data_IF_135686104585
#
_entry.id   IF_135686104585
#
_cell.length_a   1.000
_cell.length_b   1.000
_cell.length_c   1.000
_cell.angle_alpha   90.00
_cell.angle_beta   90.00
_cell.angle_gamma   90.00
#
_symmetry.space_group_name_H-M   'P 1'
#
loop_
_entity.id
_entity.type
_entity.pdbx_description
1 polymer ?
#
# COMPACT_ATOMS: atom_id res chain seq x y z
N UNK A 1 -0.14 -3.82 39.69
CA UNK A 1 -1.68 -3.45 40.20
C UNK A 1 -1.80 -2.45 38.87
N UNK A 2 -3.21 -1.96 38.73
CA UNK A 2 -2.70 -0.53 37.85
C UNK A 2 -3.18 -1.27 36.06
N UNK A 3 -3.75 -2.30 35.91
CA UNK A 3 -4.47 -2.28 34.93
C UNK A 3 -5.74 -1.57 35.23
N UNK A 4 -6.23 -0.27 34.30
CA UNK A 4 -8.01 0.39 34.11
C UNK A 4 -7.16 1.57 33.83
N UNK A 5 -7.51 1.33 32.68
CA UNK A 5 -8.38 2.93 31.83
C UNK A 5 -8.42 2.37 29.95
N UNK A 6 -8.96 1.84 29.53
CA UNK A 6 -9.08 1.50 28.37
C UNK A 6 -10.96 0.66 27.80
N UNK A 7 -11.76 1.44 28.45
CA UNK A 7 -13.00 0.96 28.27
C UNK A 7 -14.22 2.29 28.22
N UNK A 8 -14.28 3.26 27.06
CA UNK A 8 -15.29 3.78 27.36
C UNK A 8 -15.97 4.91 25.54
N UNK A 9 -15.88 4.16 25.08
CA UNK A 9 -16.40 4.32 23.43
C UNK A 9 -17.81 3.80 23.39
N UNK A 10 -17.59 2.75 24.40
CA UNK A 10 -18.94 1.33 24.17
C UNK A 10 -20.42 1.97 23.79
N UNK A 11 -20.22 3.21 24.54
CA UNK A 11 -21.45 4.00 24.72
C UNK A 11 -21.74 4.14 23.74
N UNK A 12 -21.58 5.31 23.44
CA UNK A 12 -20.94 6.03 21.82
C UNK A 12 -21.79 5.44 20.83
N UNK A 13 -21.52 3.97 20.80
CA UNK A 13 -21.50 3.41 19.39
C UNK A 13 -23.01 2.71 19.69
N UNK A 14 -23.70 2.62 20.56
CA UNK A 14 -24.96 2.35 20.93
C UNK A 14 -25.99 3.32 20.47
N UNK A 15 -25.75 5.00 20.57
CA UNK A 15 -26.70 6.38 20.29
C UNK A 15 -26.76 6.58 19.21
N UNK A 16 -25.57 6.29 18.24
CA UNK A 16 -25.71 6.97 16.85
C UNK A 16 -26.84 5.80 16.10
N UNK A 17 -27.17 4.34 16.64
CA UNK A 17 -27.67 3.81 15.93
C UNK A 17 -29.32 4.11 16.29
N UNK A 18 -29.78 3.81 17.66
CA UNK A 18 -30.95 4.32 18.33
C UNK A 18 -31.48 5.70 18.24
N UNK A 19 -30.89 6.39 17.89
CA UNK A 19 -31.19 8.00 18.07
C UNK A 19 -32.09 8.05 16.42
N UNK A 20 -31.04 7.35 15.50
CA UNK A 20 -31.64 7.52 13.93
C UNK A 20 -32.88 6.82 13.70
N UNK A 21 -33.83 5.80 14.63
CA UNK A 21 -34.75 4.88 14.89
C UNK A 21 -35.46 5.50 15.33
N UNK A 22 -35.67 6.26 16.82
CA UNK A 22 -36.56 7.51 17.72
C UNK A 22 -36.63 8.05 16.80
N UNK A 23 -36.00 8.71 16.49
CA UNK A 23 -36.14 10.37 15.75
C UNK A 23 -37.16 10.02 14.50
N UNK A 24 -37.49 9.17 14.21
CA UNK A 24 -38.78 8.50 13.10
C UNK A 24 -40.32 8.40 14.29
N UNK A 25 -40.05 7.73 15.25
CA UNK A 25 -41.68 7.37 15.75
C UNK A 25 -42.11 9.05 16.53
N UNK A 26 -41.13 10.00 17.22
CA UNK A 26 -41.44 10.84 17.48
C UNK A 26 -41.70 12.29 16.45
N UNK A 27 -42.99 12.05 16.20
CA UNK A 27 -43.74 13.25 15.73
C UNK A 27 -44.61 13.48 17.07
N UNK A 28 -44.41 13.79 18.20
CA UNK A 28 -45.21 14.47 19.43
C UNK A 28 -45.91 15.62 19.23
N UNK A 29 -47.08 15.83 18.70
CA UNK A 29 -48.11 16.64 18.86
C UNK A 29 -47.63 18.08 20.03
N UNK A 30 -47.15 17.98 21.07
CA UNK A 30 -46.50 18.69 22.13
C UNK A 30 -45.42 20.12 21.89
N UNK A 31 -46.33 21.13 22.35
CA UNK A 31 -45.34 22.08 21.95
C UNK A 31 -43.62 22.72 22.66
N UNK A 32 -42.60 21.76 23.18
CA UNK A 32 -42.09 21.67 23.63
C UNK A 32 -40.47 21.13 22.51
N UNK A 33 -39.53 22.12 22.12
CA UNK A 33 -38.30 21.18 21.62
C UNK A 33 -37.77 21.86 22.33
N UNK A 34 -37.35 20.03 23.08
CA UNK A 34 -35.73 20.36 23.60
C UNK A 34 -34.78 20.10 22.58
N UNK A 35 -33.93 21.05 22.94
CA UNK A 35 -32.33 21.06 22.08
C UNK A 35 -31.58 20.40 22.49
N UNK A 36 -31.90 19.30 21.42
CA UNK A 36 -30.62 18.28 21.22
C UNK A 36 -29.43 18.83 21.04
N UNK A 37 -28.52 18.91 21.55
CA UNK A 37 -27.23 19.48 21.22
C UNK A 37 -26.57 18.97 19.95
N UNK A 38 -26.12 20.22 18.82
CA UNK A 38 -25.72 20.41 17.80
C UNK A 38 -24.24 19.29 17.80
N UNK A 39 -23.87 19.49 18.76
CA UNK A 39 -21.96 18.48 18.72
C UNK A 39 -22.70 17.56 18.78
N UNK A 40 -23.32 16.69 18.85
CA UNK A 40 -23.50 14.74 18.89
C UNK A 40 -23.66 14.64 17.64
N UNK A 41 -24.11 15.43 16.58
CA UNK A 41 -24.57 15.48 15.27
C UNK A 41 -23.18 15.66 14.55
N UNK A 42 -22.38 15.97 15.01
CA UNK A 42 -20.56 16.36 14.54
C UNK A 42 -20.25 15.02 14.19
N UNK A 43 -20.02 14.25 15.38
CA UNK A 43 -19.37 12.88 16.18
C UNK A 43 -19.66 11.73 15.38
N UNK A 44 -21.31 11.78 15.41
CA UNK A 44 -21.34 10.60 14.64
C UNK A 44 -21.52 10.86 12.84
N UNK A 45 -21.51 11.53 12.54
CA UNK A 45 -20.91 12.31 11.28
C UNK A 45 -19.80 11.63 10.73
N UNK A 46 -18.68 12.15 11.65
CA UNK A 46 -17.56 11.77 11.50
C UNK A 46 -16.98 10.18 11.34
N UNK A 47 -17.46 9.69 12.71
CA UNK A 47 -17.60 8.28 12.55
C UNK A 47 -18.33 7.35 11.41
N UNK A 48 -19.32 7.97 11.01
CA UNK A 48 -20.10 7.27 9.53
C UNK A 48 -19.01 7.88 8.06
N UNK A 49 -18.42 8.67 8.11
CA UNK A 49 -17.27 9.56 7.31
C UNK A 49 -16.43 8.18 7.14
N UNK A 50 -15.86 8.00 7.86
CA UNK A 50 -14.68 7.42 8.40
C UNK A 50 -14.80 5.38 7.75
N UNK A 51 -16.35 5.33 8.85
CA UNK A 51 -16.94 3.59 8.34
C UNK A 51 -17.25 3.71 6.64
N UNK A 52 -17.53 4.95 5.79
CA UNK A 52 -17.33 4.66 5.06
C UNK A 52 -16.46 4.92 3.81
N UNK A 53 -15.45 5.05 4.23
CA UNK A 53 -14.31 5.13 3.74
C UNK A 53 -13.39 4.01 4.22
N UNK A 54 -13.48 3.15 5.35
CA UNK A 54 -13.12 1.60 5.76
C UNK A 54 -13.66 0.93 5.10
N UNK A 55 -14.98 0.36 4.64
CA UNK A 55 -15.76 -0.38 3.83
C UNK A 55 -15.35 -0.14 2.48
N UNK A 56 -15.03 1.08 2.10
CA UNK A 56 -14.96 0.70 0.55
C UNK A 56 -13.43 0.45 0.36
N UNK A 57 -12.54 0.87 1.71
CA UNK A 57 -11.25 0.48 0.89
C UNK A 57 -10.98 -0.65 1.69
N UNK A 58 -11.26 -1.71 2.50
CA UNK A 58 -11.26 -2.55 3.14
C UNK A 58 -10.26 -2.80 4.37
N UNK A 59 -10.46 -1.56 4.93
CA UNK A 59 -9.33 -1.27 6.03
C UNK A 59 -9.75 -1.63 7.67
N UNK A 60 -8.87 -1.67 8.60
CA UNK A 60 -9.39 -2.45 9.91
C UNK A 60 -9.92 -3.92 10.06
N UNK A 61 -9.05 -4.82 9.42
CA UNK A 61 -9.67 -6.03 9.22
C UNK A 61 -11.13 -6.05 8.49
N UNK A 62 -11.55 -5.20 8.21
CA UNK A 62 -13.44 -5.43 7.02
C UNK A 62 -13.07 -5.76 5.69
N UNK A 63 -13.60 -6.18 5.09
CA UNK A 63 -13.45 -6.71 3.76
C UNK A 63 -14.09 -5.43 2.93
N UNK A 64 -13.49 -5.67 2.17
CA UNK A 64 -13.98 -4.42 0.97
C UNK A 64 -15.24 -4.41 0.18
N UNK A 65 -16.25 -3.53 0.55
CA UNK A 65 -17.45 -3.88 0.35
C UNK A 65 -18.58 -2.27 0.32
N UNK A 66 -18.63 -1.86 -1.01
CA UNK A 66 -19.00 -0.72 -1.78
C UNK A 66 -20.48 -0.73 -1.32
N UNK A 67 -21.64 -1.37 -0.92
CA UNK A 67 -22.99 -1.56 -0.45
C UNK A 67 -22.64 -1.08 0.73
N UNK A 68 -22.39 -1.30 1.34
CA UNK A 68 -22.22 -1.35 3.04
C UNK A 68 -21.63 0.02 3.29
N UNK A 69 -20.18 0.76 2.47
CA UNK A 69 -19.87 1.32 2.31
C UNK A 69 -20.80 2.57 2.36
N UNK A 70 -21.71 2.59 0.81
CA UNK A 70 -22.62 3.52 0.59
C UNK A 70 -23.97 3.80 1.94
N UNK A 71 -23.89 2.76 2.25
CA UNK A 71 -25.14 2.38 3.61
C UNK A 71 -24.11 3.80 4.71
N UNK A 72 -23.23 3.78 5.15
CA UNK A 72 -22.40 4.66 6.39
C UNK A 72 -22.54 6.21 5.77
N UNK A 73 -22.30 6.24 4.73
CA UNK A 73 -21.87 7.14 3.42
C UNK A 73 -23.32 8.06 3.34
N UNK A 74 -24.28 7.21 3.78
CA UNK A 74 -26.06 8.09 3.83
C UNK A 74 -25.77 8.62 4.92
N UNK A 75 -25.51 8.06 5.91
CA UNK A 75 -25.47 8.34 7.50
C UNK A 75 -25.03 9.31 8.32
N UNK A 76 -23.45 9.84 7.38
CA UNK A 76 -22.32 10.94 6.83
C UNK A 76 -23.63 12.28 6.62
N UNK A 77 -24.68 12.43 5.65
CA UNK A 77 -25.56 13.31 5.17
C UNK A 77 -25.65 14.52 6.51
N UNK A 78 -25.31 15.80 6.17
CA UNK A 78 -25.85 16.61 6.77
C UNK A 78 -26.68 17.12 5.97
N UNK A 79 -27.95 17.93 6.22
CA UNK A 79 -29.06 18.54 5.30
C UNK A 79 -28.87 18.10 3.18
N UNK A 80 -28.98 16.62 3.03
CA UNK A 80 -28.14 16.53 2.04
C UNK A 80 -26.89 16.47 1.56
N UNK A 81 -26.31 16.72 2.62
CA UNK A 81 -24.88 18.07 1.93
C UNK A 81 -23.95 16.49 2.07
N UNK A 82 -22.99 15.98 1.16
CA UNK A 82 -22.34 15.29 1.55
C UNK A 82 -20.60 15.78 2.21
N UNK A 83 -19.97 15.09 3.11
CA UNK A 83 -18.94 15.17 4.02
C UNK A 83 -17.83 15.58 2.47
N UNK A 84 -16.92 16.71 2.46
CA UNK A 84 -16.02 16.73 1.74
C UNK A 84 -15.06 15.72 0.73
N UNK A 85 -14.73 14.97 2.53
CA UNK A 85 -13.99 13.63 2.14
C UNK A 85 -14.44 12.61 1.81
N UNK A 86 -15.79 12.70 1.05
CA UNK A 86 -16.92 11.74 0.77
C UNK A 86 -16.97 12.23 -0.66
N UNK A 87 -16.62 13.38 -1.45
CA UNK A 87 -17.02 14.07 -2.68
C UNK A 87 -16.98 13.19 -3.63
N UNK A 88 -15.76 12.03 -4.11
CA UNK A 88 -14.96 11.63 -5.06
C UNK A 88 -15.74 9.85 -4.52
N UNK A 89 -15.97 9.65 -3.46
CA UNK A 89 -16.77 8.32 -3.27
C UNK A 89 -18.24 8.58 -3.45
N UNK A 90 -18.98 10.05 -3.64
CA UNK A 90 -20.01 9.41 -4.30
C UNK A 90 -20.54 9.62 -5.66
N UNK A 91 -19.33 9.98 -6.12
CA UNK A 91 -18.98 9.78 -7.13
C UNK A 91 -18.75 8.45 -8.15
N UNK A 92 -17.71 7.21 -6.92
CA UNK A 92 -17.97 6.43 -7.30
C UNK A 92 -19.07 5.68 -7.09
N UNK A 93 -19.88 6.26 -5.67
CA UNK A 93 -21.30 5.47 -5.83
C UNK A 93 -22.16 5.10 -7.03
N UNK A 94 -22.13 6.36 -7.76
CA UNK A 94 -23.30 6.65 -8.63
C UNK A 94 -22.66 6.04 -10.12
N UNK A 95 -20.51 5.74 -10.35
CA UNK A 95 -20.31 4.83 -11.02
C UNK A 95 -21.25 3.30 -10.47
N UNK A 96 -20.56 2.80 -9.59
CA UNK A 96 -21.67 1.52 -9.24
C UNK A 96 -23.09 1.37 -9.19
N UNK A 97 -23.72 2.65 -9.58
CA UNK A 97 -25.34 2.31 -9.62
C UNK A 97 -26.08 2.51 -8.52
N UNK A 98 -25.13 2.97 -7.15
CA UNK A 98 -25.77 2.97 -5.84
C UNK A 98 -26.48 4.36 -5.38
N UNK A 99 -25.33 5.32 -5.98
CA UNK A 99 -26.40 6.51 -6.00
C UNK A 99 -26.90 7.66 -7.22
N UNK A 100 -28.00 8.33 -7.26
CA UNK A 100 -28.56 8.64 -8.49
C UNK A 100 -28.30 10.51 -8.06
N UNK A 101 -27.86 10.90 -6.70
CA UNK A 101 -27.72 12.64 -6.76
C UNK A 101 -26.87 13.29 -7.59
N UNK A 102 -26.19 12.33 -8.83
CA UNK A 102 -25.72 13.24 -9.63
C UNK A 102 -25.56 12.23 -10.96
N UNK A 103 -25.44 13.22 -12.20
CA UNK A 103 -25.59 12.17 -13.30
C UNK A 103 -24.29 11.05 -13.19
N UNK A 104 -24.00 9.96 -14.23
CA UNK A 104 -22.87 9.45 -14.38
C UNK A 104 -21.81 10.09 -14.77
N UNK A 105 -22.08 10.93 -15.97
CA UNK A 105 -21.42 11.84 -17.13
C UNK A 105 -20.88 13.44 -16.17
N UNK A 106 -21.63 13.38 -15.19
CA UNK A 106 -20.61 14.52 -13.66
C UNK A 106 -19.82 13.39 -12.64
N UNK A 107 -20.30 12.15 -12.61
CA UNK A 107 -19.44 11.03 -11.50
C UNK A 107 -18.08 11.39 -12.30
N UNK A 108 -18.65 10.88 -13.73
CA UNK A 108 -16.96 10.96 -14.41
C UNK A 108 -16.21 12.29 -14.86
N UNK A 109 -16.65 13.22 -15.29
CA UNK A 109 -16.37 14.28 -15.33
C UNK A 109 -15.69 14.98 -13.76
N UNK A 110 -15.77 14.38 -12.71
CA UNK A 110 -15.16 14.56 -11.15
C UNK A 110 -13.73 13.73 -11.17
N UNK A 111 -13.75 12.63 -11.42
CA UNK A 111 -12.67 11.27 -11.91
C UNK A 111 -11.37 12.06 -12.55
N UNK A 112 -11.94 12.32 -13.92
CA UNK A 112 -11.20 13.28 -14.67
C UNK A 112 -10.63 14.44 -14.53
N UNK A 113 -11.76 15.68 -13.79
CA UNK A 113 -11.12 16.77 -13.15
C UNK A 113 -10.05 16.41 -12.09
N UNK A 114 -10.05 14.95 -11.24
CA UNK A 114 -8.77 15.17 -10.22
C UNK A 114 -8.00 14.41 -11.03
N UNK A 115 -8.22 13.18 -12.24
CA UNK A 115 -6.62 12.82 -12.77
C UNK A 115 -6.50 13.70 -13.41
N UNK A 116 -6.88 14.86 -14.14
CA UNK A 116 -6.06 15.58 -14.89
C UNK A 116 -5.67 17.05 -13.53
N UNK A 117 -5.27 16.85 -12.57
CA UNK A 117 -5.15 17.64 -11.82
C UNK A 117 -3.92 18.35 -11.98
N UNK A 118 -3.32 19.20 -11.41
CA UNK A 118 -1.88 19.41 -11.18
C UNK A 118 -1.32 18.96 -9.40
N UNK A 119 -2.28 18.80 -8.82
CA UNK A 119 -2.07 18.41 -7.91
C UNK A 119 -1.76 17.31 -7.59
N UNK A 120 -0.84 16.06 -7.28
CA UNK A 120 -0.31 15.06 -7.49
C UNK A 120 -1.20 14.07 -6.53
N UNK A 121 -1.58 14.70 -5.33
CA UNK A 121 -2.22 14.07 -4.36
C UNK A 121 -3.64 13.95 -4.46
N UNK A 122 -4.31 14.83 -5.36
CA UNK A 122 -5.75 14.69 -6.02
C UNK A 122 -5.97 13.94 -6.98
N UNK A 123 -4.86 13.53 -8.10
CA UNK A 123 -4.41 12.59 -9.02
C UNK A 123 -4.72 10.96 -8.83
N UNK A 124 -3.60 11.04 -7.27
CA UNK A 124 -3.14 9.72 -6.73
C UNK A 124 -4.40 9.24 -5.92
N UNK A 125 -5.03 10.09 -5.51
CA UNK A 125 -6.54 10.01 -4.77
C UNK A 125 -7.68 9.19 -5.49
N UNK A 126 -7.78 10.07 -6.84
CA UNK A 126 -8.54 9.28 -8.01
C UNK A 126 -8.25 8.25 -8.54
N UNK A 127 -7.08 8.22 -9.19
CA UNK A 127 -6.52 7.15 -9.68
C UNK A 127 -6.54 5.63 -8.79
N UNK A 128 -6.48 5.72 -7.34
CA UNK A 128 -6.10 5.14 -5.94
C UNK A 128 -7.69 4.24 -6.23
N UNK A 129 -8.87 5.54 -5.87
CA UNK A 129 -10.25 4.87 -5.98
C UNK A 129 -10.66 4.18 -7.09
N UNK A 130 -10.42 4.95 -8.27
CA UNK A 130 -11.04 3.96 -9.57
C UNK A 130 -9.88 2.51 -9.66
N UNK A 131 -9.12 2.25 -9.07
CA UNK A 131 -8.20 0.89 -8.91
C UNK A 131 -8.99 0.44 -7.88
N UNK A 132 -9.55 0.49 -6.61
CA UNK A 132 -10.30 -0.22 -5.61
C UNK A 132 -11.87 0.03 -6.20
N UNK A 133 -12.51 1.15 -7.12
CA UNK A 133 -13.81 0.06 -7.79
C UNK A 133 -13.95 -0.72 -8.95
N UNK A 134 -12.45 -0.95 -9.61
CA UNK A 134 -12.26 -2.02 -10.29
C UNK A 134 -12.28 -3.32 -10.08
N UNK A 135 -12.20 -3.17 -8.38
CA UNK A 135 -12.75 -4.14 -7.96
C UNK A 135 -14.17 -5.01 -8.13
N UNK A 136 -15.09 -3.86 -7.77
CA UNK A 136 -16.43 -3.70 -7.62
C UNK A 136 -17.52 -3.96 -9.07
N UNK A 137 -16.23 -3.05 -10.15
CA UNK A 137 -16.93 -3.38 -11.27
C UNK A 137 -16.47 -4.31 -12.21
N UNK A 138 -17.06 -4.42 -13.48
CA UNK A 138 -16.64 -5.70 -14.20
C UNK A 138 -15.20 -5.35 -14.77
N UNK A 139 -14.11 -6.56 -15.12
CA UNK A 139 -13.15 -6.04 -16.10
C UNK A 139 -13.40 -6.57 -17.84
N UNK A 140 -12.64 -5.71 -18.87
CA UNK A 140 -13.37 -5.80 -20.23
C UNK A 140 -12.19 -5.51 -21.22
N UNK A 141 -12.13 -6.26 -22.48
CA UNK A 141 -10.95 -5.36 -23.35
C UNK A 141 -12.07 -5.29 -24.60
N UNK A 142 -12.17 -4.24 -25.52
CA UNK A 142 -12.29 -3.79 -26.60
C UNK A 142 -11.63 -4.03 -27.62
N UNK A 143 -12.87 -4.64 -28.79
CA UNK A 143 -12.09 -4.49 -29.83
C UNK A 143 -13.28 -4.40 -31.37
N UNK A 144 -12.69 -3.65 -32.40
CA UNK A 144 -14.30 -3.27 -33.15
C UNK A 144 -15.03 -2.85 -32.60
N UNK A 145 -16.49 -3.40 -32.69
CA UNK A 145 -17.72 -3.74 -31.76
C UNK A 145 -17.81 -4.34 -30.75
N UNK A 146 -17.21 -5.00 -30.63
CA UNK A 146 -17.21 -6.60 -29.85
C UNK A 146 -16.55 -6.19 -28.45
N UNK A 147 -16.83 -6.10 -27.24
CA UNK A 147 -16.43 -6.72 -26.21
C UNK A 147 -16.07 -7.94 -25.39
N UNK A 148 -14.98 -8.34 -25.16
CA UNK A 148 -14.30 -9.22 -24.35
C UNK A 148 -14.42 -9.27 -23.17
N UNK A 149 -13.85 -10.28 -22.18
CA UNK A 149 -13.91 -10.79 -21.03
C UNK A 149 -12.25 -10.89 -20.94
N UNK A 150 -11.90 -11.61 -21.92
CA UNK A 150 -9.64 -11.62 -21.51
C UNK A 150 -9.16 -10.47 -22.69
N UNK A 151 -8.22 -10.79 -22.73
CA UNK A 151 -6.74 -10.03 -23.14
C UNK A 151 -6.99 -10.75 -24.68
N UNK A 152 -6.74 -12.00 -24.58
CA UNK A 152 -6.10 -12.85 -25.39
C UNK A 152 -7.21 -12.72 -26.57
N UNK A 153 -8.36 -12.64 -26.35
CA UNK A 153 -10.33 -12.30 -27.26
C UNK A 153 -10.52 -14.00 -27.42
N UNK A 154 -10.38 -14.57 -26.73
CA UNK A 154 -10.77 -16.42 -27.01
C UNK A 154 -12.42 -16.51 -26.52
N UNK A 155 -13.12 -15.20 -26.37
CA UNK A 155 -14.30 -15.30 -25.66
C UNK A 155 -15.01 -14.30 -26.06
N UNK A 156 -16.48 -14.68 -26.57
CA UNK A 156 -17.22 -13.25 -27.49
C UNK A 156 -18.85 -13.56 -26.92
N UNK A 157 -19.81 -12.87 -26.70
CA UNK A 157 -20.99 -13.65 -26.49
C UNK A 157 -21.99 -12.43 -26.17
N UNK A 158 -23.29 -12.56 -25.68
CA UNK A 158 -24.90 -11.63 -25.65
C UNK A 158 -25.62 -10.96 -24.33
N UNK A 159 -25.63 -10.37 -23.54
CA UNK A 159 -25.34 -9.68 -22.39
C UNK A 159 -26.39 -10.33 -20.74
N UNK A 160 -25.97 -10.03 -20.09
CA UNK A 160 -26.65 -9.74 -18.41
C UNK A 160 -25.85 -8.53 -17.80
N UNK A 161 -26.96 -7.43 -17.57
CA UNK A 161 -26.85 -6.40 -17.19
C UNK A 161 -25.97 -5.75 -15.87
N UNK A 162 -26.23 -6.92 -15.20
CA UNK A 162 -25.91 -7.10 -13.76
C UNK A 162 -23.86 -6.91 -13.32
N UNK A 163 -23.17 -7.15 -14.75
CA UNK A 163 -22.15 -6.91 -14.53
C UNK A 163 -21.27 -6.05 -15.55
N UNK A 164 -22.23 -4.97 -15.84
CA UNK A 164 -21.90 -3.90 -16.86
C UNK A 164 -22.71 -2.93 -16.32
N UNK A 165 -21.88 -1.78 -15.88
CA UNK A 165 -23.23 -0.92 -15.55
C UNK A 165 -23.58 -0.36 -16.65
N UNK A 166 -24.86 -0.37 -17.32
CA UNK A 166 -25.71 0.09 -18.15
C UNK A 166 -25.88 1.58 -18.12
N UNK A 167 -25.46 2.34 -18.46
CA UNK A 167 -25.29 3.91 -18.11
C UNK A 167 -26.61 4.64 -18.72
N UNK A 168 -26.65 4.76 -20.04
CA UNK A 168 -27.91 5.18 -20.66
C UNK A 168 -28.32 3.82 -22.17
N UNK A 169 -29.34 4.04 -22.39
CA UNK A 169 -30.18 3.06 -23.89
C UNK A 169 -30.60 4.41 -24.64
N UNK A 170 -30.03 4.35 -25.64
CA UNK A 170 -30.33 5.45 -26.92
C UNK A 170 -29.81 4.52 -28.26
N UNK A 171 -31.19 4.99 -29.27
CA UNK A 171 -30.62 4.68 -30.47
C UNK A 171 -30.61 2.52 -30.58
N UNK A 172 -31.23 1.64 -29.72
CA UNK A 172 -30.51 0.71 -29.39
C UNK A 172 -28.58 0.08 -29.35
N UNK A 173 -28.27 1.56 -28.83
CA UNK A 173 -27.24 1.22 -28.06
C UNK A 173 -26.87 1.74 -26.62
N UNK A 174 -26.45 0.70 -26.26
CA UNK A 174 -25.97 0.76 -24.18
C UNK A 174 -24.84 0.93 -24.23
N UNK A 175 -24.59 2.53 -23.26
CA UNK A 175 -23.27 3.39 -22.59
C UNK A 175 -22.86 2.18 -21.93
N UNK A 176 -22.10 1.72 -21.86
CA UNK A 176 -21.35 1.02 -20.70
C UNK A 176 -20.17 1.87 -19.80
N UNK A 177 -19.90 1.85 -19.09
CA UNK A 177 -18.76 2.06 -17.80
C UNK A 177 -18.04 0.68 -17.80
N UNK A 178 -16.79 0.94 -18.40
CA UNK A 178 -15.93 -0.22 -18.87
C UNK A 178 -14.37 0.09 -18.20
N UNK A 179 -13.38 -0.74 -18.25
CA UNK A 179 -12.17 -0.46 -17.86
C UNK A 179 -11.63 -0.65 -19.14
N UNK A 180 -10.14 0.42 -19.63
CA UNK A 180 -10.05 0.14 -21.04
C UNK A 180 -8.56 -0.43 -20.82
N UNK A 181 -7.96 -0.83 -21.58
CA UNK A 181 -6.97 -1.60 -22.29
C UNK A 181 -5.65 -1.21 -20.95
N UNK A 182 -5.99 -0.34 -20.54
CA UNK A 182 -5.02 0.61 -19.28
C UNK A 182 -5.77 0.50 -18.02
N UNK A 183 -6.92 -0.72 -18.03
CA UNK A 183 -7.65 -0.77 -16.38
C UNK A 183 -8.32 0.58 -16.17
N UNK A 184 -8.31 2.15 -17.22
CA UNK A 184 -9.03 3.19 -16.31
C UNK A 184 -10.45 3.05 -17.07
N UNK A 185 -11.25 3.16 -16.03
CA UNK A 185 -12.58 3.24 -16.24
C UNK A 185 -12.87 4.67 -17.60
N UNK A 186 -13.67 3.65 -18.65
CA UNK A 186 -14.16 4.68 -19.99
C UNK A 186 -15.60 4.21 -20.56
N UNK A 187 -16.29 4.91 -20.55
CA UNK A 187 -17.43 5.12 -21.93
C UNK A 187 -17.34 4.32 -22.87
N UNK A 188 -18.00 3.60 -23.27
CA UNK A 188 -17.97 2.97 -24.20
C UNK A 188 -19.41 2.62 -24.98
N UNK A 189 -20.01 3.00 -26.38
CA UNK A 189 -21.16 2.62 -26.58
C UNK A 189 -21.11 1.38 -28.06
N UNK A 190 -22.46 0.46 -27.53
CA UNK A 190 -22.15 -0.58 -27.66
C UNK A 190 -23.58 -1.28 -28.03
N UNK A 191 -24.16 -2.50 -29.08
CA UNK A 191 -25.74 -2.73 -28.90
C UNK A 191 -25.68 -4.01 -28.11
N UNK A 192 -24.68 -4.73 -28.21
CA UNK A 192 -24.92 -6.01 -27.72
C UNK A 192 -23.53 -6.75 -26.92
N UNK A 193 -23.74 -7.19 -26.20
CA UNK A 193 -22.19 -7.56 -24.70
C UNK A 193 -22.45 -8.80 -24.05
N UNK A 194 -21.20 -9.41 -23.32
CA UNK A 194 -21.64 -10.35 -22.00
C UNK A 194 -20.67 -10.78 -21.41
N UNK A 195 -21.45 -11.35 -20.74
CA UNK A 195 -20.21 -12.47 -19.20
C UNK A 195 -20.44 -13.65 -19.30
N UNK A 196 -19.49 -14.22 -19.36
CA UNK A 196 -19.32 -15.88 -18.89
C UNK A 196 -18.15 -15.04 -18.01
N UNK A 197 -17.93 -15.35 -16.88
CA UNK A 197 -16.43 -14.72 -15.65
C UNK A 197 -15.62 -16.24 -15.81
N UNK A 198 -14.30 -15.48 -16.10
CA UNK A 198 -13.38 -16.09 -14.87
C UNK A 198 -12.41 -15.03 -14.51
N UNK A 199 -11.48 -15.37 -13.40
CA UNK A 199 -10.70 -14.67 -12.62
C UNK A 199 -9.55 -14.52 -12.59
N UNK A 200 -8.88 -13.27 -13.49
CA UNK A 200 -7.28 -13.12 -13.51
C UNK A 200 -6.96 -11.60 -12.82
N UNK A 201 -6.33 -12.00 -12.27
CA UNK A 201 -5.70 -11.04 -11.18
C UNK A 201 -4.48 -10.03 -11.93
N UNK A 202 -5.43 -8.43 -12.13
CA UNK A 202 -4.61 -7.54 -12.31
C UNK A 202 -3.07 -7.34 -12.32
N UNK A 203 -2.28 -6.61 -12.65
CA UNK A 203 -0.93 -6.06 -12.82
C UNK A 203 -1.39 -4.75 -11.66
N UNK A 204 -0.72 -4.28 -10.89
CA UNK A 204 -1.29 -3.05 -9.71
C UNK A 204 -1.05 -1.92 -10.82
N UNK A 205 -0.66 -1.70 -11.73
CA UNK A 205 0.32 -0.49 -11.99
C UNK A 205 -0.57 -0.34 -13.55
N UNK A 206 -0.72 1.09 -13.39
CA UNK A 206 -1.51 1.47 -14.85
C UNK A 206 -0.29 2.83 -15.42
N UNK A 207 0.97 3.16 -14.69
CA UNK A 207 1.70 4.69 -15.25
C UNK A 207 2.44 3.58 -15.85
N UNK A 208 3.45 3.27 -16.72
CA UNK A 208 4.67 2.93 -17.36
C UNK A 208 5.44 4.46 -17.56
N UNK A 209 6.97 4.39 -17.34
CA UNK A 209 7.24 5.72 -17.42
C UNK A 209 7.46 5.79 -18.99
N UNK A 210 7.29 7.18 -19.86
CA UNK A 210 7.65 7.00 -20.76
C UNK A 210 8.64 6.58 -21.63
N UNK A 211 8.92 6.02 -22.83
CA UNK A 211 10.39 5.56 -23.62
C UNK A 211 10.64 6.72 -23.84
N UNK A 212 10.43 7.81 -23.66
CA UNK A 212 10.88 9.17 -24.22
C UNK A 212 11.03 10.26 -23.06
N UNK A 213 11.26 10.03 -21.71
CA UNK A 213 11.55 10.53 -20.48
C UNK A 213 12.84 10.67 -20.43
N UNK A 214 13.02 11.96 -20.57
CA UNK A 214 14.52 12.40 -20.56
C UNK A 214 14.84 12.46 -19.03
N UNK A 215 14.19 12.52 -18.08
CA UNK A 215 13.83 12.64 -16.70
C UNK A 215 13.34 11.48 -16.32
N UNK A 216 13.05 11.43 -14.67
CA UNK A 216 12.61 10.62 -13.74
C UNK A 216 11.25 10.93 -13.67
N UNK A 217 10.18 10.11 -13.48
CA UNK A 217 8.54 10.39 -13.43
C UNK A 217 8.27 10.23 -12.32
N UNK A 218 7.42 10.68 -11.23
CA UNK A 218 6.99 9.89 -10.38
C UNK A 218 5.81 9.16 -10.90
N UNK A 219 5.78 8.13 -11.09
CA UNK A 219 4.82 7.07 -11.84
C UNK A 219 4.62 6.12 -10.67
N UNK A 220 4.68 6.59 -9.40
CA UNK A 220 4.48 6.00 -8.06
C UNK A 220 2.84 6.15 -7.93
N UNK A 221 1.83 5.16 -7.44
CA UNK A 221 0.73 5.09 -7.31
C UNK A 221 0.29 4.51 -5.64
N UNK A 222 -0.83 5.76 -5.36
CA UNK A 222 -1.18 4.93 -3.73
C UNK A 222 -2.06 3.75 -4.01
N UNK A 223 -2.03 3.33 -3.06
CA UNK A 223 -2.68 2.05 -2.46
C UNK A 223 -3.06 2.21 -1.10
N UNK A 224 -3.95 1.56 -0.86
CA UNK A 224 -4.63 1.55 -0.05
C UNK A 224 -4.24 0.30 1.12
N UNK A 225 -4.27 -0.96 0.42
CA UNK A 225 -3.78 -2.29 0.88
C UNK A 225 -3.00 -3.12 0.08
N UNK A 226 -1.95 -3.82 0.49
CA UNK A 226 -1.08 -4.74 -0.72
C UNK A 226 -1.96 -5.71 -1.27
N UNK A 227 -1.83 -5.74 -2.64
CA UNK A 227 -2.74 -6.54 -3.14
C UNK A 227 -2.58 -7.86 -2.96
N UNK A 228 -3.38 -8.80 -3.12
CA UNK A 228 -3.09 -10.07 -2.35
C UNK A 228 -2.18 -11.43 -3.58
N UNK A 229 -1.64 -10.48 -5.05
CA UNK A 229 -1.08 -10.97 -5.63
C UNK A 229 0.08 -10.81 -4.96
N UNK A 230 0.55 -10.41 -4.45
CA UNK A 230 1.80 -9.33 -3.86
C UNK A 230 2.42 -10.48 -2.06
N UNK A 231 3.62 -10.15 -1.94
CA UNK A 231 4.24 -10.13 -0.36
C UNK A 231 3.29 -9.05 0.26
N UNK A 232 2.94 -9.41 1.88
CA UNK A 232 3.07 -8.48 2.56
C UNK A 232 4.05 -7.12 2.80
N UNK A 233 4.02 -6.22 2.50
CA UNK A 233 4.86 -5.06 3.18
C UNK A 233 4.27 -4.25 4.00
N UNK A 234 5.29 -3.97 5.11
CA UNK A 234 5.16 -3.03 5.67
C UNK A 234 6.21 -1.97 6.27
N UNK A 235 6.10 -0.96 7.44
CA UNK A 235 6.95 -0.50 7.89
C UNK A 235 7.88 -0.88 9.04
N UNK A 236 8.75 -0.51 8.64
CA UNK A 236 10.06 -0.83 9.47
C UNK A 236 10.39 0.47 10.31
N UNK A 237 10.38 0.43 11.43
CA UNK A 237 11.02 1.80 12.35
C UNK A 237 12.54 0.98 13.31
N UNK A 238 13.31 1.56 13.03
CA UNK A 238 14.32 1.52 13.31
C UNK A 238 15.32 2.51 14.21
N UNK A 239 15.37 1.94 15.71
CA UNK A 239 15.99 3.23 16.41
C UNK A 239 16.75 2.96 17.22
N UNK A 240 18.13 4.16 17.30
CA UNK A 240 19.49 4.43 17.36
C UNK A 240 20.05 4.83 18.84
N UNK A 241 20.97 4.81 19.37
CA UNK A 241 21.87 5.92 19.95
C UNK A 241 22.96 6.22 19.18
N UNK A 242 23.09 7.45 18.88
CA UNK A 242 24.64 8.02 17.63
C UNK A 242 25.69 8.04 18.96
N UNK A 243 26.86 8.22 18.08
CA UNK A 243 28.11 8.52 19.27
C UNK A 243 28.07 9.35 19.88
N UNK A 244 27.46 10.53 20.04
CA UNK A 244 26.96 12.02 20.48
C UNK A 244 25.90 11.42 21.82
N UNK A 245 24.91 10.34 21.86
CA UNK A 245 23.97 10.24 22.82
C UNK A 245 22.84 10.51 21.74
N UNK A 246 22.52 11.04 21.08
CA UNK A 246 21.40 11.53 20.19
C UNK A 246 20.32 10.52 20.13
N UNK A 247 19.46 10.51 20.38
CA UNK A 247 18.44 9.56 19.54
C UNK A 247 18.21 9.56 18.11
N UNK A 248 18.39 8.55 17.17
CA UNK A 248 17.98 8.88 16.31
C UNK A 248 16.91 7.87 15.38
N UNK A 249 16.10 7.84 14.38
CA UNK A 249 15.20 6.74 14.15
C UNK A 249 14.95 7.13 13.10
N UNK A 250 15.01 5.93 11.82
CA UNK A 250 14.48 5.54 10.77
C UNK A 250 13.82 5.34 10.18
N UNK A 251 12.82 5.54 9.66
CA UNK A 251 11.68 4.51 8.65
C UNK A 251 11.81 3.45 7.44
N UNK A 252 11.51 2.41 7.15
CA UNK A 252 12.36 1.62 5.78
C UNK A 252 11.00 0.98 5.79
N UNK A 253 10.93 0.46 4.40
CA UNK A 253 9.69 -0.65 4.01
C UNK A 253 11.00 -2.01 4.39
N UNK A 254 9.79 -3.11 5.17
CA UNK A 254 10.39 -4.40 5.43
C UNK A 254 9.13 -5.04 4.40
N UNK A 255 9.09 -6.28 4.13
CA UNK A 255 8.73 -7.13 3.66
C UNK A 255 8.77 -8.99 4.09
N UNK A 256 7.42 -9.27 4.26
CA UNK A 256 7.13 -10.92 5.05
C UNK A 256 7.23 -11.69 3.88
N UNK A 257 8.46 -12.49 4.08
CA UNK A 257 8.89 -13.47 3.32
C UNK A 257 8.30 -14.98 4.23
N UNK A 258 8.38 -14.89 5.16
CA UNK A 258 7.86 -15.88 5.89
C UNK A 258 6.62 -15.51 7.17
N UNK A 259 6.36 -16.51 7.69
CA UNK A 259 5.42 -16.08 8.92
C UNK A 259 6.18 -14.84 10.39
N UNK A 260 7.49 -15.29 10.20
CA UNK A 260 8.41 -14.62 11.25
C UNK A 260 9.32 -14.33 10.57
N UNK A 261 9.50 -13.71 9.42
CA UNK A 261 10.60 -13.34 8.61
C UNK A 261 10.38 -12.43 8.09
N UNK A 262 10.99 -11.02 7.46
CA UNK A 262 11.20 -9.90 6.82
C UNK A 262 12.36 -10.18 6.04
N UNK A 263 12.58 -9.38 4.90
CA UNK A 263 13.01 -8.69 3.87
C UNK A 263 13.16 -7.45 4.04
N UNK A 264 14.68 -7.00 4.54
CA UNK A 264 14.89 -5.14 3.92
C UNK A 264 15.94 -5.06 3.98
N UNK A 265 16.56 -3.69 3.50
CA UNK A 265 18.29 -3.23 3.34
C UNK A 265 18.69 -3.12 4.44
N UNK A 266 19.89 -3.72 4.30
CA UNK A 266 20.92 -3.55 5.34
C UNK A 266 21.21 -2.22 5.72
N UNK A 267 21.26 -1.14 4.92
CA UNK A 267 21.40 0.38 5.40
C UNK A 267 20.32 0.83 6.64
N UNK A 268 18.75 0.01 6.47
CA UNK A 268 18.11 0.31 7.61
C UNK A 268 18.11 -0.05 8.61
N UNK A 269 19.42 -1.17 9.56
CA UNK A 269 19.74 -1.25 10.38
C UNK A 269 21.31 -0.76 10.88
N UNK A 270 21.73 0.82 10.59
CA UNK A 270 22.95 1.49 10.56
C UNK A 270 22.13 2.73 10.51
N UNK A 271 22.73 3.91 11.24
CA UNK A 271 23.03 5.40 11.41
C UNK A 271 23.38 5.54 10.00
N UNK A 272 23.06 6.96 9.32
CA UNK A 272 23.97 7.28 8.08
C UNK A 272 25.31 7.23 8.07
N UNK A 273 25.97 7.30 9.22
CA UNK A 273 27.27 7.49 9.28
C UNK A 273 27.99 6.34 9.91
N UNK A 274 27.16 5.23 9.92
CA UNK A 274 27.79 4.26 10.42
C UNK A 274 28.03 3.68 11.74
N UNK A 275 27.78 4.87 12.53
CA UNK A 275 28.31 5.25 13.94
C UNK A 275 27.28 4.48 14.86
N UNK A 276 25.79 4.31 15.11
CA UNK A 276 24.94 4.51 15.96
C UNK A 276 24.72 3.17 16.19
N UNK A 277 24.86 2.66 17.55
CA UNK A 277 23.97 1.45 17.78
C UNK A 277 22.69 1.58 17.91
N UNK A 278 22.15 0.15 17.22
CA UNK A 278 20.76 0.10 17.34
C UNK A 278 20.14 -0.33 18.56
N UNK A 279 18.94 0.15 18.70
CA UNK A 279 18.14 0.19 20.63
C UNK A 279 17.41 -0.60 20.21
N UNK A 280 16.23 -0.57 18.92
CA UNK A 280 15.21 -1.11 18.89
C UNK A 280 14.65 -1.71 17.48
N UNK A 281 14.08 -2.31 16.97
CA UNK A 281 13.38 -2.45 15.56
C UNK A 281 11.84 -3.26 15.50
N UNK A 282 11.26 -2.39 15.07
CA UNK A 282 9.52 -2.56 15.44
C UNK A 282 9.36 -3.07 13.91
N UNK A 283 8.26 -3.69 13.51
CA UNK A 283 7.95 -3.99 12.00
C UNK A 283 5.94 -3.28 12.44
N UNK A 284 5.43 -2.68 11.33
CA UNK A 284 3.91 -2.60 11.22
C UNK A 284 3.47 -3.02 10.13
N UNK A 285 2.36 -4.12 10.10
CA UNK A 285 2.50 -4.51 8.78
C UNK A 285 1.12 -3.86 8.19
N UNK A 286 0.34 -2.93 8.91
CA UNK A 286 -0.84 -2.66 8.12
C UNK A 286 -1.20 -1.27 8.50
N UNK A 287 -0.63 -0.68 8.89
CA UNK A 287 -0.05 0.78 9.61
C UNK A 287 -1.10 2.05 8.97
N UNK A 288 -2.47 1.76 8.60
CA UNK A 288 -3.66 2.23 7.83
C UNK A 288 -4.38 1.52 8.73
N UNK A 289 -4.55 0.22 8.80
CA UNK A 289 -5.79 -0.36 9.71
C UNK A 289 -6.25 -0.02 10.85
N UNK A 290 -6.82 0.51 11.33
CA UNK A 290 -7.49 1.42 12.44
C UNK A 290 -7.63 0.10 13.52
N UNK A 291 -7.80 -0.92 13.38
CA UNK A 291 -7.65 -1.91 14.22
C UNK A 291 -7.17 -1.56 15.62
N UNK A 292 -7.72 -1.61 16.82
CA UNK A 292 -6.84 -1.51 18.13
C UNK A 292 -5.38 -2.37 18.09
N UNK A 293 -5.37 -3.40 17.07
CA UNK A 293 -4.33 -3.98 16.74
C UNK A 293 -3.39 -3.34 15.27
N UNK A 294 -3.34 -2.76 15.43
CA UNK A 294 -1.81 -1.54 14.70
C UNK A 294 -0.95 -3.06 14.63
N UNK A 295 -0.55 -3.93 13.82
CA UNK A 295 -0.16 -4.90 14.77
C UNK A 295 1.88 -4.76 14.03
N UNK A 296 2.15 -3.81 15.20
CA UNK A 296 3.39 -3.74 15.92
C UNK A 296 3.50 -5.12 16.73
N UNK A 297 5.26 -5.55 15.38
CA UNK A 297 6.05 -7.02 15.83
C UNK A 297 6.87 -6.36 16.35
N UNK A 298 8.07 -6.53 17.48
CA UNK A 298 8.76 -6.52 18.09
C UNK A 298 9.76 -7.41 16.99
N UNK A 299 11.00 -7.03 16.31
CA UNK A 299 11.44 -8.17 16.03
C UNK A 299 13.09 -8.38 17.31
N UNK A 300 12.62 -9.98 17.10
CA UNK A 300 13.51 -10.43 18.05
C UNK A 300 15.06 -9.97 17.69
N UNK A 301 15.91 -10.21 16.21
CA UNK A 301 16.80 -10.48 15.95
C UNK A 301 17.18 -9.99 14.20
N UNK A 302 18.03 -9.57 14.03
CA UNK A 302 18.52 -8.66 12.35
C UNK A 302 19.66 -9.78 12.31
N UNK A 303 19.78 -9.56 10.55
CA UNK A 303 21.29 -10.17 10.25
C UNK A 303 21.58 -9.26 9.23
N UNK A 304 22.25 -8.82 8.65
CA UNK A 304 22.94 -8.00 7.32
C UNK A 304 23.64 -8.71 6.46
N UNK A 305 23.98 -8.44 5.45
CA UNK A 305 25.08 -9.26 4.59
C UNK A 305 26.62 -8.73 5.04
N UNK A 306 27.41 -9.70 4.94
CA UNK A 306 28.83 -9.34 6.14
C UNK A 306 29.71 -8.42 5.45
N UNK A 307 29.43 -8.10 4.08
CA UNK A 307 30.32 -7.04 2.74
C UNK A 307 29.56 -6.05 3.14
N UNK A 308 28.33 -5.70 3.80
CA UNK A 308 27.90 -4.17 4.12
C UNK A 308 28.50 -3.42 4.81
N UNK A 309 29.02 -2.38 4.30
CA UNK A 309 29.80 -0.84 4.97
C UNK A 309 29.26 0.12 4.59
N UNK A 310 28.86 1.00 5.33
CA UNK A 310 28.54 2.61 5.00
C UNK A 310 29.92 3.32 4.43
N UNK A 311 31.03 2.82 4.50
CA UNK A 311 31.72 3.49 3.87
C UNK A 311 32.19 3.11 2.71
N UNK A 312 31.45 1.56 1.83
CA UNK A 312 31.21 1.68 0.65
C UNK A 312 30.77 2.52 0.07
N UNK A 313 29.18 3.57 0.85
CA UNK A 313 28.72 4.54 0.19
C UNK A 313 29.23 5.91 -0.13
N UNK A 314 30.00 5.88 0.88
CA UNK A 314 31.38 7.43 1.29
C UNK A 314 32.19 7.60 0.17
N UNK A 315 32.64 6.17 0.06
CA UNK A 315 33.75 6.09 -1.32
C UNK A 315 33.37 6.05 -2.61
N UNK A 316 31.96 5.98 -3.44
CA UNK A 316 31.52 5.51 -4.37
C UNK A 316 31.00 4.44 -4.77
N UNK A 317 31.13 3.58 -3.98
CA UNK A 317 31.09 2.00 -4.49
C UNK A 317 30.22 1.65 -4.56
N UNK A 318 28.96 2.31 -5.24
CA UNK A 318 27.65 1.79 -5.41
C UNK A 318 27.38 0.55 -5.52
N UNK A 319 28.47 0.12 -6.53
CA UNK A 319 28.00 -2.17 -6.73
C UNK A 319 28.12 -2.75 -5.27
N UNK A 320 29.60 -2.32 -4.33
CA UNK A 320 29.56 -2.99 -3.40
C UNK A 320 28.71 -2.92 -2.54
N UNK A 321 28.46 -1.66 -2.38
CA UNK A 321 27.23 -1.08 -1.02
C UNK A 321 26.01 -1.28 -1.27
N UNK A 322 24.86 -1.51 -3.11
CA UNK A 322 23.69 -1.81 -3.04
C UNK A 322 23.63 -3.09 -2.98
N UNK A 323 25.03 -3.92 -3.71
CA UNK A 323 25.31 -5.15 -4.01
C UNK A 323 25.31 -6.35 -2.78
N UNK A 324 25.51 -5.81 -1.60
CA UNK A 324 25.50 -6.00 0.08
C UNK A 324 24.31 -5.63 0.97
N UNK A 325 23.37 -4.79 -0.08
CA UNK A 325 22.29 -3.80 0.90
C UNK A 325 21.00 -5.23 1.51
N UNK A 326 21.53 -5.76 2.09
CA UNK A 326 20.51 -6.92 2.06
C UNK A 326 20.20 -7.45 3.56
N UNK A 327 19.15 -7.32 4.28
CA UNK A 327 19.14 -7.72 5.63
C UNK A 327 17.78 -8.33 5.71
N UNK A 328 17.94 -9.19 6.78
CA UNK A 328 16.57 -10.38 7.19
C UNK A 328 16.18 -10.09 8.61
N UNK A 329 15.33 -10.07 8.95
CA UNK A 329 14.42 -9.46 9.84
C UNK A 329 13.77 -10.71 10.95
N UNK A 330 13.54 -11.06 11.82
CA UNK A 330 13.34 -12.39 12.67
C UNK A 330 12.33 -11.86 13.81
N UNK A 331 11.09 -12.07 13.42
CA UNK A 331 9.98 -11.20 14.13
C UNK A 331 9.94 -11.90 15.70
N UNK A 332 9.52 -11.37 16.64
CA UNK A 332 9.47 -12.03 18.00
C UNK A 332 8.23 -12.64 18.31
N UNK A 333 6.96 -12.81 17.38
CA UNK A 333 5.67 -13.61 17.25
C UNK A 333 5.55 -13.56 15.68
N UNK A 334 5.09 -14.72 15.10
CA UNK A 334 4.45 -15.09 13.92
C UNK A 334 3.44 -13.95 13.35
N UNK A 335 3.11 -13.69 12.25
CA UNK A 335 2.29 -13.20 11.68
C UNK A 335 1.58 -14.27 10.53
N UNK A 336 0.13 -14.19 10.70
CA UNK A 336 -0.40 -15.07 10.01
C UNK A 336 -0.39 -14.58 8.44
N UNK A 337 0.62 -15.67 7.46
CA UNK A 337 0.35 -14.83 6.25
C UNK A 337 -0.10 -16.43 5.30
N UNK A 338 -1.02 -15.47 4.48
CA UNK A 338 -2.20 -16.52 3.59
C UNK A 338 -1.36 -17.35 2.40
N UNK A 339 0.23 -16.58 2.23
CA UNK A 339 0.72 -17.19 0.99
C UNK A 339 2.15 -17.63 1.50
N UNK A 340 2.67 -18.09 0.56
CA UNK A 340 3.87 -18.70 0.35
C UNK A 340 5.01 -17.50 -0.10
N UNK A 341 5.85 -16.80 -0.39
CA UNK A 341 6.76 -15.90 -1.27
C UNK A 341 7.86 -17.15 -1.94
N UNK A 342 8.05 -16.60 -2.90
CA UNK A 342 9.06 -17.24 -3.79
C UNK A 342 10.38 -16.40 -3.29
N UNK A 343 11.32 -17.01 -3.71
CA UNK A 343 12.51 -16.00 -4.11
C UNK A 343 13.01 -16.59 -5.32
N UNK A 344 13.04 -15.70 -6.27
CA UNK A 344 14.39 -15.95 -7.33
C UNK A 344 15.35 -14.98 -7.70
N UNK A 345 16.21 -15.04 -8.99
CA UNK A 345 16.98 -15.01 -9.76
C UNK A 345 16.37 -13.68 -10.66
N UNK A 346 16.92 -12.45 -10.86
CA UNK A 346 16.00 -11.73 -12.13
C UNK A 346 15.90 -12.58 -13.14
N UNK A 347 15.09 -12.12 -13.97
CA UNK A 347 14.96 -13.13 -15.34
C UNK A 347 15.34 -11.73 -16.14
N UNK A 348 16.74 -12.10 -16.98
CA UNK A 348 17.07 -11.29 -18.02
C UNK A 348 16.01 -10.78 -19.04
N UNK A 349 15.42 -11.59 -19.25
CA UNK A 349 14.40 -11.08 -20.58
C UNK A 349 13.21 -10.62 -19.78
N UNK A 350 12.93 -10.35 -18.77
CA UNK A 350 11.97 -8.84 -18.42
C UNK A 350 12.39 -7.63 -17.32
N UNK A 351 12.80 -6.68 -18.20
CA UNK A 351 12.97 -5.50 -17.51
C UNK A 351 12.16 -4.94 -16.17
N UNK A 352 10.30 -5.36 -16.60
CA UNK A 352 9.71 -4.71 -15.32
C UNK A 352 9.82 -5.49 -13.91
N UNK A 353 9.70 -4.26 -13.20
CA UNK A 353 9.92 -4.51 -12.03
C UNK A 353 8.99 -3.66 -11.23
N UNK A 354 8.42 -4.28 -10.38
CA UNK A 354 7.46 -4.39 -9.39
C UNK A 354 7.77 -3.51 -7.83
N UNK A 355 7.56 -2.44 -7.08
CA UNK A 355 7.86 -2.77 -5.86
C UNK A 355 6.60 -1.83 -4.92
N UNK A 356 6.50 -2.69 -3.37
CA UNK A 356 5.45 -1.83 -2.64
C UNK A 356 6.09 -1.29 -1.68
N UNK A 357 6.22 -0.18 -1.30
CA UNK A 357 6.97 0.34 -0.10
C UNK A 357 5.82 2.19 0.65
N UNK A 358 6.73 2.16 1.29
CA UNK A 358 6.77 3.61 2.37
C UNK A 358 6.94 4.88 2.29
N UNK A 359 7.21 5.55 1.29
CA UNK A 359 7.88 6.40 1.15
C UNK A 359 7.52 7.95 1.93
N UNK A 360 8.56 8.42 2.25
CA UNK A 360 8.77 9.83 3.61
C UNK A 360 8.26 11.13 2.57
N UNK A 361 8.16 10.82 1.54
CA UNK A 361 7.99 12.45 1.13
C UNK A 361 6.23 12.40 0.62
N UNK A 362 5.48 11.13 1.23
CA UNK A 362 3.80 10.99 1.42
C UNK A 362 3.33 11.09 2.11
N UNK A 363 1.95 11.15 2.62
CA UNK A 363 1.21 11.48 3.95
C UNK A 363 1.97 9.98 4.82
N UNK A 364 2.38 9.88 5.98
CA UNK A 364 2.52 8.83 6.49
C UNK A 364 2.04 8.08 6.63
N UNK A 365 2.64 6.09 6.68
CA UNK A 365 1.98 4.99 6.83
C UNK A 365 1.27 5.01 5.57
N UNK A 366 1.27 5.61 3.98
CA UNK A 366 0.33 5.58 3.14
C UNK A 366 1.47 4.37 2.46
N UNK A 367 0.84 3.38 1.82
CA UNK A 367 1.33 2.51 1.11
C UNK A 367 1.37 2.71 -0.47
N UNK A 368 2.52 2.84 -0.99
CA UNK A 368 2.85 2.88 -2.47
C UNK A 368 3.35 2.05 -3.12
N UNK A 369 3.24 1.76 -4.44
CA UNK A 369 3.51 1.11 -5.61
C UNK A 369 4.40 2.00 -6.69
N UNK A 370 6.01 1.06 -6.93
CA UNK A 370 6.10 1.83 -7.91
C UNK A 370 6.12 0.69 -9.03
N UNK A 371 6.01 1.13 -10.82
CA UNK A 371 6.61 -0.16 -11.43
C UNK A 371 7.56 0.86 -12.09
N UNK A 372 8.65 -0.12 -12.38
CA UNK A 372 10.10 0.48 -13.11
C UNK A 372 10.48 -0.20 -14.07
N UNK A 373 11.50 0.31 -14.89
CA UNK A 373 12.48 -0.80 -16.41
C UNK A 373 13.43 -1.11 -15.21
N UNK A 374 14.38 -2.08 -15.02
CA UNK A 374 15.38 -2.26 -14.42
C UNK A 374 17.00 -2.07 -15.70
N UNK A 375 17.65 -1.57 -15.32
CA UNK A 375 18.52 -1.42 -16.40
C UNK A 375 20.18 -1.89 -15.37
N UNK A 376 20.62 -3.10 -15.77
CA UNK A 376 21.93 -3.23 -14.88
C UNK A 376 22.93 -1.92 -14.76
N UNK A 377 23.72 -1.83 -13.42
CA UNK A 377 24.26 -0.61 -13.38
C UNK A 377 25.68 -1.41 -12.94
N UNK A 378 25.65 -2.44 -12.50
CA UNK A 378 27.14 -3.24 -11.83
C UNK A 378 26.87 -4.78 -11.69
N UNK A 379 27.71 -5.74 -12.41
CA UNK A 379 27.55 -6.96 -12.20
C UNK A 379 28.44 -7.62 -10.41
N UNK A 380 27.65 -8.66 -10.24
CA UNK A 380 27.68 -8.84 -8.82
C UNK A 380 29.09 -9.96 -8.52
N UNK A 381 28.81 -10.68 -7.51
CA UNK A 381 29.76 -11.61 -7.64
C UNK A 381 28.92 -13.18 -6.80
N UNK A 382 29.29 -14.18 -6.96
CA UNK A 382 29.00 -15.38 -6.20
C UNK A 382 28.15 -14.74 -5.26
N UNK A 383 29.22 -14.28 -3.84
CA UNK A 383 27.94 -14.09 -2.89
C UNK A 383 28.10 -12.30 -2.76
N UNK A 384 27.38 -11.65 -3.72
CA UNK A 384 27.33 -10.59 -4.22
C UNK A 384 26.35 -9.65 -5.23
N UNK A 385 25.04 -9.45 -4.67
CA UNK A 385 24.11 -9.17 -5.43
C UNK A 385 24.79 -8.75 -6.74
N UNK A 386 23.95 -8.87 -7.85
CA UNK A 386 24.40 -7.78 -9.26
C UNK A 386 23.25 -6.16 -8.72
N UNK A 387 23.62 -5.02 -8.96
CA UNK A 387 23.32 -3.78 -9.02
C UNK A 387 22.29 -3.36 -10.19
N UNK A 388 21.00 -3.14 -10.30
CA UNK A 388 20.48 -2.49 -11.08
C UNK A 388 19.82 -1.26 -10.69
N UNK A 389 19.82 0.08 -11.97
CA UNK A 389 19.56 1.24 -11.86
C UNK A 389 17.79 1.14 -12.45
N UNK A 390 17.22 2.08 -11.63
CA UNK A 390 15.48 2.06 -12.08
C UNK A 390 15.20 3.09 -12.99
N UNK A 391 14.13 3.87 -13.65
CA UNK A 391 14.23 4.86 -14.66
C UNK A 391 12.72 5.43 -13.67
N UNK A 392 12.43 4.92 -12.64
CA UNK A 392 11.28 5.55 -11.68
C UNK A 392 11.58 6.40 -10.86
N UNK A 393 11.17 7.04 -9.55
CA UNK A 393 11.55 7.95 -8.43
C UNK A 393 11.14 6.78 -7.23
N UNK A 394 12.30 6.42 -6.44
CA UNK A 394 11.95 6.43 -5.17
C UNK A 394 12.51 7.00 -4.06
N UNK A 395 11.89 7.32 -2.89
CA UNK A 395 12.26 8.39 -1.78
C UNK A 395 12.36 6.91 -0.47
N UNK A 396 13.16 8.42 0.06
CA UNK A 396 13.22 7.79 1.83
C UNK A 396 12.06 7.27 2.18
N UNK A 397 12.49 5.89 3.30
CA UNK A 397 10.74 4.99 3.93
C UNK A 397 11.03 4.04 2.66
N UNK A 398 10.99 4.17 1.07
CA UNK A 398 11.17 2.74 0.57
C UNK A 398 11.89 1.73 0.53
N UNK A 399 13.06 2.78 1.19
CA UNK A 399 14.46 1.31 1.27
C UNK A 399 13.82 0.69 1.97
N UNK A 400 14.94 -0.85 1.37
CA UNK A 400 14.41 -2.31 1.65
C UNK A 400 12.89 -2.54 1.35
N UNK A 401 11.95 -2.25 0.63
CA UNK A 401 11.19 -2.63 0.11
C UNK A 401 11.38 -3.45 -1.10
N UNK A 402 10.52 -5.15 -1.07
CA UNK A 402 10.68 -5.86 -1.91
C UNK A 402 10.55 -5.35 -3.38
N UNK A 403 11.72 -5.78 -4.28
CA UNK A 403 11.73 -6.11 -5.69
C UNK A 403 11.12 -7.12 -6.42
N UNK A 404 9.93 -6.94 -6.73
CA UNK A 404 9.21 -8.10 -7.44
C UNK A 404 8.98 -8.15 -9.12
N UNK A 405 8.94 -9.65 -9.66
CA UNK A 405 8.57 -9.81 -10.62
C UNK A 405 7.12 -11.07 -10.88
N UNK A 406 6.51 -10.36 -11.99
CA UNK A 406 5.76 -11.39 -12.17
C UNK A 406 6.41 -12.75 -13.27
N UNK A 407 6.84 -14.20 -12.52
CA UNK A 407 6.75 -15.08 -13.72
C UNK A 407 5.55 -16.08 -13.42
N UNK A 408 4.93 -16.64 -14.75
CA UNK A 408 4.00 -17.52 -14.57
C UNK A 408 2.84 -17.03 -13.71
N UNK A 409 2.47 -15.49 -13.87
CA UNK A 409 1.34 -15.23 -13.22
C UNK A 409 1.38 -15.13 -11.26
N UNK A 410 2.69 -15.39 -11.48
CA UNK A 410 3.41 -15.17 -9.54
C UNK A 410 4.09 -14.25 -9.13
N UNK A 411 4.13 -13.59 -8.36
CA UNK A 411 4.38 -12.54 -8.27
C UNK A 411 6.17 -13.41 -6.88
N UNK A 412 7.14 -13.08 -7.85
CA UNK A 412 8.61 -13.45 -6.74
C UNK A 412 9.40 -12.70 -6.88
N UNK A 413 9.83 -12.38 -5.20
CA UNK A 413 10.94 -11.64 -4.88
C UNK A 413 12.11 -11.73 -5.67
N UNK A 414 12.71 -10.48 -6.87
CA UNK A 414 13.93 -10.43 -7.51
C UNK A 414 15.39 -9.65 -6.58
N UNK A 415 14.96 -8.93 -5.76
CA UNK A 415 15.41 -7.93 -5.22
C UNK A 415 15.45 -7.01 -3.97
N UNK A 416 15.87 -6.23 -3.12
CA UNK A 416 15.58 -5.22 -2.19
C UNK A 416 15.97 -4.25 -2.84
N UNK A 417 14.84 -2.98 -2.94
CA UNK A 417 15.33 -1.55 -3.09
C UNK A 417 16.46 -1.34 -1.57
N UNK A 418 17.32 -0.35 -2.52
CA UNK A 418 18.82 0.18 -2.13
C UNK A 418 18.37 1.47 -1.58
N UNK A 419 20.22 2.00 -1.82
CA UNK A 419 19.91 3.61 -2.01
C UNK A 419 19.68 4.35 -3.56
N UNK A 420 19.83 5.39 -3.30
CA UNK A 420 20.02 6.11 -5.17
C UNK A 420 21.48 6.05 -5.24
N UNK A 421 22.19 6.13 -6.55
CA UNK A 421 23.14 6.73 -7.29
C UNK A 421 22.79 8.16 -7.30
N UNK A 422 23.48 8.87 -6.89
CA UNK A 422 23.68 10.53 -6.86
C UNK A 422 25.11 11.18 -7.29
N UNK A 423 24.92 11.43 -8.56
CA UNK A 423 26.15 12.29 -9.03
C UNK A 423 26.11 13.35 -10.34
N UNK A 424 26.60 14.58 -11.05
CA UNK A 424 25.71 15.47 -11.56
C UNK A 424 25.23 14.83 -13.05
N UNK A 425 25.76 13.69 -13.11
CA UNK A 425 24.73 13.08 -14.25
C UNK A 425 23.64 11.65 -14.33
N UNK A 426 23.65 11.25 -13.37
CA UNK A 426 22.83 9.99 -12.29
C UNK A 426 22.31 10.91 -11.27
N UNK A 427 20.80 10.39 -11.31
CA UNK A 427 19.64 10.39 -9.86
C UNK A 427 19.20 9.05 -10.28
N UNK A 428 19.44 7.68 -9.87
CA UNK A 428 18.37 7.10 -10.16
C UNK A 428 18.29 6.06 -8.89
N UNK A 429 17.29 5.64 -8.22
CA UNK A 429 17.09 4.61 -7.96
C UNK A 429 17.98 3.13 -8.39
N UNK A 430 18.56 2.41 -7.02
CA UNK A 430 18.80 0.92 -7.23
C UNK A 430 18.54 0.02 -6.44
N UNK A 431 18.45 -1.60 -6.53
CA UNK A 431 17.95 -2.43 -5.82
C UNK A 431 19.37 -3.70 -6.34
N UNK A 432 19.34 -4.53 -5.14
CA UNK A 432 19.94 -5.50 -5.07
C UNK A 432 19.01 -6.70 -5.01
N UNK A 433 19.79 -6.97 -6.91
CA UNK A 433 19.38 -8.22 -7.61
C UNK A 433 19.64 -9.46 -7.15
N UNK A 434 18.79 -10.14 -6.38
CA UNK A 434 19.29 -11.98 -5.60
C UNK A 434 19.72 -12.56 -6.51
N UNK A 435 20.23 -13.51 -6.28
CA UNK A 435 21.25 -14.76 -7.28
C UNK A 435 20.83 -15.85 -6.09
N UNK A 436 21.03 -17.16 -6.99
CA UNK A 436 21.16 -18.26 -6.39
C UNK A 436 21.46 -19.06 -5.15
N UNK A 437 22.88 -18.02 -4.99
CA UNK A 437 24.10 -18.24 -3.88
C UNK A 437 23.79 -17.69 -2.74
N UNK A 438 22.66 -16.51 -3.21
CA UNK A 438 22.23 -15.45 -1.58
C UNK A 438 20.86 -15.95 -1.61
N UNK A 439 19.94 -16.67 -2.57
CA UNK A 439 18.54 -17.04 -2.46
C UNK A 439 19.33 -18.16 -1.42
N UNK A 440 19.46 -19.40 -1.61
CA UNK A 440 20.49 -20.55 -0.74
C UNK A 440 20.54 -19.83 0.37
N UNK A 441 21.46 -19.21 1.00
CA UNK A 441 21.51 -18.22 2.21
C UNK A 441 20.29 -17.50 2.75
N UNK A 442 19.51 -17.01 2.43
CA UNK A 442 18.42 -16.28 3.21
C UNK A 442 17.38 -17.40 3.67
N UNK A 443 17.38 -18.72 2.68
CA UNK A 443 16.92 -20.08 2.77
C UNK A 443 17.58 -20.95 3.81
N UNK A 444 18.97 -20.57 4.10
CA UNK A 444 19.76 -20.84 4.81
C UNK A 444 19.21 -20.99 6.38
N UNK A 445 19.12 -19.45 6.36
CA UNK A 445 18.94 -18.71 8.02
C UNK A 445 17.64 -19.16 8.51
N UNK A 446 16.39 -18.87 6.83
CA UNK A 446 14.87 -19.09 7.26
C UNK A 446 14.76 -20.14 8.36
N UNK A 447 15.63 -21.61 7.66
CA UNK A 447 15.32 -22.64 8.11
C UNK A 447 16.43 -22.99 9.66
N UNK A 448 16.66 -21.72 9.76
CA UNK A 448 17.86 -22.13 11.21
C UNK A 448 19.45 -22.86 10.96
N UNK A 449 20.12 -22.78 9.71
CA UNK A 449 21.69 -23.31 9.34
C UNK A 449 22.33 -22.12 9.15
N UNK A 450 23.42 -22.46 10.08
CA UNK A 450 24.21 -21.21 10.01
C UNK A 450 24.47 -20.50 8.12
N UNK A 451 25.02 -19.69 8.12
CA UNK A 451 25.13 -18.77 7.13
C UNK A 451 26.39 -17.81 7.03
N UNK A 452 27.28 -17.92 6.02
CA UNK A 452 28.42 -17.40 6.25
C UNK A 452 28.41 -16.12 5.57
N UNK A 453 27.03 -16.06 4.60
CA UNK A 453 27.04 -14.52 4.06
C UNK A 453 26.05 -13.36 4.73
N UNK A 454 25.11 -13.48 5.58
CA UNK A 454 24.14 -12.76 6.74
C UNK A 454 25.14 -13.12 7.97
N UNK A 455 25.47 -11.82 8.66
CA UNK A 455 25.46 -11.45 10.48
C UNK A 455 24.90 -11.01 10.91
N UNK A 456 24.85 -11.53 12.40
CA UNK A 456 23.78 -11.22 13.67
C UNK A 456 24.21 -9.54 13.35
N UNK A 457 23.08 -8.66 13.53
CA UNK A 457 23.00 -7.53 13.73
C UNK A 457 23.05 -7.35 15.59
N UNK A 458 23.94 -6.93 15.92
CA UNK A 458 23.25 -6.72 17.76
C UNK A 458 21.97 -5.68 17.77
N UNK A 459 21.02 -5.93 18.45
CA UNK A 459 20.05 -5.10 19.27
C UNK A 459 20.62 -4.75 20.53
N UNK A 460 20.78 -3.72 20.89
CA UNK A 460 21.25 -2.96 22.28
C UNK A 460 20.40 -2.46 22.97
N UNK A 461 19.31 -2.89 23.58
CA UNK A 461 17.92 -2.01 24.17
C UNK A 461 19.33 -1.09 25.63
N UNK A 462 19.23 0.31 25.38
CA UNK A 462 19.46 0.57 26.47
C UNK A 462 19.07 0.24 27.72
N UNK A 463 19.10 -0.50 28.91
CA UNK A 463 19.07 -0.86 29.93
C UNK A 463 18.12 0.38 30.69
N UNK A 464 17.05 0.61 30.94
CA UNK A 464 16.81 1.85 31.54
C UNK A 464 17.49 2.04 32.65
N UNK A 465 17.90 2.93 33.21
CA UNK A 465 18.72 3.14 34.25
C UNK A 465 17.69 2.71 35.32
N UNK A 466 17.68 2.13 36.79
CA UNK A 466 16.61 1.99 37.35
C UNK A 466 16.52 3.81 37.82
N UNK A 467 15.57 4.11 37.96
CA UNK A 467 15.08 5.38 38.30
C UNK A 467 15.99 5.43 39.76
N UNK A 468 16.56 6.14 39.72
CA UNK A 468 17.31 6.59 41.51
C UNK A 468 15.79 6.89 42.51
N UNK A 469 14.87 6.33 43.10
CA UNK A 469 14.41 7.09 44.17
C UNK A 469 15.09 8.23 44.65
N UNK A 470 14.15 9.11 44.41
CA UNK A 470 15.24 10.24 45.06
C UNK A 470 13.86 10.23 46.50
N UNK A 471 14.80 10.03 47.44
CA UNK A 471 14.74 10.12 48.91
C UNK A 471 14.19 11.50 49.52
N UNK A 472 12.86 12.01 48.99
CA UNK A 472 12.55 13.03 49.79
C UNK A 472 12.58 12.76 51.58
N UNK A 473 14.03 13.66 51.49
CA UNK A 473 14.19 14.07 53.29
C UNK A 473 13.05 15.28 53.53
N UNK A 474 12.87 14.39 54.75
CA UNK A 474 12.09 15.63 55.31
C UNK A 474 12.66 16.62 56.43
#
# INVERSE_FOLDING_TARGET
>A
MGVLFLFNCLPLFANCVTELEASKQNVSTDGRASRVDANDSSTCRAINTQRAQHYFWGEGGLVADIDTSYHFAKQALTQQRWPYELMLLRSAYVLKGLDSSLSLDEALRRFQREISSNDSLRQDKALAMLNQLSKFLPRVTWQGNTLYHDIERKQSEILPLSAAVGVRSSGGQLQVLALNQSGMPSLYWGREVRLVSKKQDSPIFRRYPSSASKGIEDVRQQLWKAPVSMPGSGVLVSRFIRQDGRPFQSQCTATLISAQWLLSAAHCLSTPEGDGRLQSLEYIADPLSHSPHNLSVQVAAAWQHHLHRVSDQQSGNVTRYSGSDIALLKLAQPIATSKSVELAGLAPNNIWIDSLGFPNDKPLYTLWASRCRASEWGEGSVNLASVYALDCFSFAGQSGAAITQYINDRAQIVGVLSSRIFNDSVNRPVFAALNVAIIKQIEGLIAGRDTSLFVAVPIEPTLRSPLRAEVVGS
#
